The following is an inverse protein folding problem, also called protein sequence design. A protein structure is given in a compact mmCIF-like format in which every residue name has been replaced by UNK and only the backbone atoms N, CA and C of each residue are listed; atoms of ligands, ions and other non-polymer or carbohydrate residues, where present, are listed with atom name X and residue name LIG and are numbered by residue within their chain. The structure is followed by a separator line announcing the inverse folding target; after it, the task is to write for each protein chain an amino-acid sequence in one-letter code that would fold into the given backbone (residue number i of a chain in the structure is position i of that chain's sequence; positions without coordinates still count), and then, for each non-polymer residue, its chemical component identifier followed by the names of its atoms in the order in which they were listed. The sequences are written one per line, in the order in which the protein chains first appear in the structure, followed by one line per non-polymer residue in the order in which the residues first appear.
data_IF_204551674334
#
_entry.id   IF_204551674334
#
_cell.length_a   1.000
_cell.length_b   1.000
_cell.length_c   1.000
_cell.angle_alpha   90.00
_cell.angle_beta   90.00
_cell.angle_gamma   90.00
#
_symmetry.space_group_name_H-M   'P 1'
#
loop_
_entity.id
_entity.type
_entity.pdbx_description
1 polymer ?
#
# COMPACT_ATOMS: atom_id res chain seq x y z
N UNK A 1 25.66 2.74 -14.10
CA UNK A 1 25.28 2.36 -13.16
C UNK A 1 24.27 1.15 -13.71
N UNK A 2 24.74 0.26 -13.16
CA UNK A 2 23.72 -0.65 -13.74
C UNK A 2 22.58 -0.59 -12.94
N UNK A 3 21.00 -0.58 -13.71
CA UNK A 3 19.94 -0.81 -13.15
C UNK A 3 19.65 -2.43 -12.52
N UNK A 4 19.71 -2.21 -11.29
CA UNK A 4 19.33 -3.10 -11.12
C UNK A 4 17.77 -3.81 -11.31
N UNK A 5 18.06 -4.86 -11.64
CA UNK A 5 16.59 -5.32 -12.27
C UNK A 5 15.12 -5.79 -11.41
N UNK A 6 14.33 -5.23 -11.32
CA UNK A 6 13.02 -5.76 -11.25
C UNK A 6 13.30 -7.62 -11.05
N UNK A 7 12.98 -7.95 -9.88
CA UNK A 7 12.97 -9.94 -9.47
C UNK A 7 11.89 -10.15 -8.65
N UNK A 8 11.78 -11.22 -9.36
CA UNK A 8 10.60 -12.36 -8.44
C UNK A 8 11.40 -12.53 -6.55
N UNK A 9 10.42 -12.42 -5.77
CA UNK A 9 10.50 -12.36 -4.42
C UNK A 9 10.98 -10.97 -3.86
N UNK A 10 10.95 -9.89 -4.07
CA UNK A 10 11.22 -8.69 -3.65
C UNK A 10 9.99 -7.82 -2.39
N UNK A 11 10.82 -7.92 -1.46
CA UNK A 11 9.76 -7.44 -0.82
C UNK A 11 9.93 -5.81 0.19
N UNK A 12 9.45 -5.22 0.22
CA UNK A 12 8.69 -3.83 0.62
C UNK A 12 8.16 -3.79 1.85
N UNK A 13 8.06 -2.75 2.68
CA UNK A 13 7.38 -2.81 4.10
C UNK A 13 6.78 -1.58 4.17
N UNK A 14 5.54 -1.34 4.74
CA UNK A 14 5.31 0.36 5.06
C UNK A 14 4.13 0.19 6.40
N UNK A 15 4.76 0.75 6.98
CA UNK A 15 4.21 0.73 8.71
C UNK A 15 3.76 1.94 9.13
N UNK A 16 2.30 2.02 9.35
CA UNK A 16 1.35 3.33 9.89
C UNK A 16 1.05 2.96 11.04
N UNK A 17 1.00 3.92 12.28
CA UNK A 17 0.29 3.94 13.28
C UNK A 17 -1.11 4.29 12.87
N UNK A 18 -2.28 3.31 13.29
CA UNK A 18 -3.61 3.71 13.23
C UNK A 18 -3.90 4.76 14.11
N UNK A 19 -4.35 5.85 13.17
CA UNK A 19 -5.04 6.93 13.78
C UNK A 19 -6.76 7.32 13.11
N UNK A 20 -7.74 8.20 13.58
CA UNK A 20 -9.07 8.64 13.63
C UNK A 20 -8.84 8.31 11.77
N UNK A 21 -8.17 9.33 11.23
CA UNK A 21 -8.06 9.12 9.62
C UNK A 21 -7.85 8.01 8.95
N UNK A 22 -7.52 6.94 9.44
CA UNK A 22 -7.73 6.09 8.77
C UNK A 22 -8.80 4.96 8.92
N UNK A 23 -9.77 5.86 9.92
CA UNK A 23 -10.92 5.32 10.37
C UNK A 23 -11.77 4.79 9.23
N UNK A 24 -12.65 3.84 9.19
CA UNK A 24 -13.89 3.35 8.07
C UNK A 24 -14.77 4.18 8.20
N UNK A 25 -14.77 4.78 9.15
CA UNK A 25 -15.88 6.40 9.74
C UNK A 25 -15.22 7.26 8.80
N UNK A 26 -14.10 8.07 8.92
CA UNK A 26 -13.34 8.66 8.19
C UNK A 26 -13.13 8.94 6.86
N UNK A 27 -12.62 7.84 6.76
CA UNK A 27 -12.77 7.74 4.84
C UNK A 27 -13.64 7.04 4.09
N UNK A 28 -14.97 7.02 4.74
CA UNK A 28 -16.22 6.56 4.23
C UNK A 28 -16.61 5.24 3.52
N UNK A 29 -15.48 3.98 4.29
CA UNK A 29 -15.99 2.98 3.80
C UNK A 29 -16.67 2.14 4.58
N UNK A 30 -17.33 2.48 5.88
CA UNK A 30 -18.44 1.80 6.89
C UNK A 30 -18.67 3.56 8.15
N UNK A 31 -19.25 2.38 9.00
CA UNK A 31 -20.05 3.85 10.02
C UNK A 31 -19.13 3.61 11.47
N UNK A 32 -17.86 2.45 11.44
CA UNK A 32 -17.78 2.21 12.60
C UNK A 32 -15.81 3.07 12.66
N UNK A 33 -15.20 2.87 13.80
CA UNK A 33 -13.76 3.63 14.52
C UNK A 33 -13.19 2.32 14.33
N UNK A 34 -12.76 1.46 13.47
CA UNK A 34 -12.13 0.41 12.75
C UNK A 34 -10.95 1.27 11.93
N UNK A 35 -9.94 0.24 11.37
CA UNK A 35 -9.14 -0.07 11.14
C UNK A 35 -9.66 -0.04 9.14
N UNK A 36 -9.57 1.09 7.86
CA UNK A 36 -10.86 1.08 6.88
C UNK A 36 -10.15 -0.19 6.07
N UNK A 37 -10.55 -0.43 4.90
CA UNK A 37 -10.15 -1.10 3.47
C UNK A 37 -9.45 -0.70 3.12
N UNK A 38 -9.98 0.71 2.97
CA UNK A 38 -9.40 1.39 1.64
C UNK A 38 -7.82 2.10 2.36
N UNK A 39 -8.00 1.97 3.81
CA UNK A 39 -6.66 2.64 4.43
C UNK A 39 -5.85 1.47 4.29
N UNK A 40 -6.53 -0.07 4.64
CA UNK A 40 -5.35 -1.30 4.08
C UNK A 40 -4.68 -1.54 2.92
N UNK A 41 -5.92 -1.10 1.84
CA UNK A 41 -5.45 -1.13 0.69
C UNK A 41 -4.57 0.22 0.35
N UNK A 42 -3.91 1.41 0.63
CA UNK A 42 -3.20 2.35 0.76
C UNK A 42 -2.10 1.89 1.36
N UNK A 43 -2.12 1.11 2.29
CA UNK A 43 -0.66 0.55 3.06
C UNK A 43 0.07 -0.59 2.27
N UNK A 44 -1.17 -1.38 1.62
CA UNK A 44 -0.58 -2.49 0.65
C UNK A 44 0.25 -1.87 -0.51
N UNK A 45 -0.60 -1.24 -0.85
CA UNK A 45 0.33 -0.15 -2.23
C UNK A 45 1.42 0.12 -1.82
N UNK A 46 1.70 0.85 -0.75
CA UNK A 46 2.96 1.80 -0.20
C UNK A 46 3.87 0.40 -0.01
N UNK A 47 3.59 -0.21 0.35
CA UNK A 47 4.61 -1.45 0.92
C UNK A 47 4.62 -2.27 -0.65
N UNK A 48 4.25 -2.10 -1.82
CA UNK A 48 4.51 -2.63 -3.01
C UNK A 48 5.41 -1.66 -3.69
N UNK A 49 4.94 -0.31 -3.85
CA UNK A 49 5.93 0.86 -4.21
C UNK A 49 7.36 0.71 -3.41
N UNK A 50 7.27 1.13 -1.73
CA UNK A 50 8.93 0.40 -1.56
C UNK A 50 9.32 -0.53 -1.60
N UNK A 51 8.86 -1.49 -2.72
CA UNK A 51 9.51 -2.89 -3.07
C UNK A 51 10.20 -2.54 -4.41
N UNK A 52 9.33 -1.67 -4.97
CA UNK A 52 9.84 -1.39 -6.42
C UNK A 52 10.25 0.03 -6.83
N UNK A 53 10.78 0.94 -5.95
CA UNK A 53 10.84 2.60 -5.81
C UNK A 53 12.57 2.79 -6.20
N UNK A 54 13.19 1.62 -5.35
CA UNK A 54 15.16 2.03 -5.89
C UNK A 54 15.34 1.45 -6.90
N UNK A 55 14.38 0.53 -8.14
CA UNK A 55 14.52 0.23 -9.36
C UNK A 55 14.18 1.17 -10.28
N UNK A 56 13.54 1.95 -9.71
CA UNK A 56 13.06 2.33 -10.86
C UNK A 56 13.87 3.87 -11.29
N UNK A 57 14.28 4.50 -12.19
CA UNK A 57 14.38 5.20 -13.00
C UNK A 57 13.84 6.80 -12.49
N UNK A 58 14.74 7.97 -12.26
CA UNK A 58 14.16 9.22 -12.00
C UNK A 58 12.90 9.73 -12.92
N UNK A 59 13.05 9.35 -13.51
CA UNK A 59 11.68 9.52 -14.56
C UNK A 59 10.08 8.70 -15.04
N UNK A 60 10.52 7.31 -13.76
CA UNK A 60 9.57 6.64 -13.82
C UNK A 60 8.90 6.70 -12.32
N UNK A 61 7.71 5.93 -12.52
CA UNK A 61 6.61 6.10 -11.37
C UNK A 61 5.78 4.83 -11.42
N UNK A 62 5.13 3.74 -10.93
CA UNK A 62 4.06 3.16 -10.88
C UNK A 62 3.06 3.51 -10.27
N UNK A 63 1.39 2.57 -11.10
CA UNK A 63 0.47 2.88 -10.71
C UNK A 63 -0.10 1.40 -10.48
N UNK A 64 -0.78 1.46 -9.21
CA UNK A 64 -1.71 -0.05 -9.56
C UNK A 64 -2.67 -0.02 -10.01
N UNK A 65 -3.28 -1.12 -10.81
CA UNK A 65 -4.22 -1.31 -11.85
C UNK A 65 -5.23 -2.34 -11.31
N UNK A 66 -4.87 -3.07 -10.71
CA UNK A 66 -5.79 -4.46 -9.80
C UNK A 66 -5.35 -4.61 -8.70
N UNK A 67 -6.27 -4.70 -7.67
CA UNK A 67 -6.26 -5.21 -6.42
C UNK A 67 -7.29 -6.56 -5.98
N UNK A 68 -6.78 -7.72 -5.26
CA UNK A 68 -7.79 -8.41 -4.88
C UNK A 68 -7.40 -9.00 -3.68
N UNK A 69 -8.34 -8.65 -2.59
CA UNK A 69 -7.72 -8.63 -0.81
C UNK A 69 -9.35 -9.13 -0.30
N UNK A 70 -8.97 -9.58 0.92
CA UNK A 70 -9.83 -9.66 1.74
C UNK A 70 -9.34 -9.43 3.24
N UNK A 71 -10.67 -8.49 3.84
CA UNK A 71 -10.30 -7.59 4.87
C UNK A 71 -10.68 -8.76 6.16
N UNK A 72 -10.17 -9.27 7.16
CA UNK A 72 -10.50 -10.84 7.62
C UNK A 72 -10.95 -10.01 8.79
N UNK A 73 -10.49 -9.10 9.47
CA UNK A 73 -10.83 -8.83 10.82
C UNK A 73 -10.91 -7.31 10.70
N UNK A 74 -11.64 -6.51 11.71
CA UNK A 74 -12.02 -5.09 12.06
C UNK A 74 -12.29 -5.19 13.27
#
# INVERSE_FOLDING_TARGET
MAIQQLRVGMIGESIIKVTDAESARVMGSGALDVFATPAMIALMEAAAVAAIDPFLDSRQASVGIEINVKHMAA
#
